data_IF_856036819057
#
_entry.id   IF_856036819057
#
_cell.length_a   1.000
_cell.length_b   1.000
_cell.length_c   1.000
_cell.angle_alpha   90.00
_cell.angle_beta   90.00
_cell.angle_gamma   90.00
#
_symmetry.space_group_name_H-M   'P 1'
#
loop_
_entity.id
_entity.type
_entity.pdbx_description
1 polymer ?
#
# COMPACT_ATOMS: atom_id res chain seq x y z
N UNK A 1 -11.60 -4.80 24.76
CA UNK A 1 -11.70 -4.96 23.10
C UNK A 1 -10.64 -4.86 22.30
N UNK A 2 -10.39 -5.56 20.90
CA UNK A 2 -9.32 -4.46 20.37
C UNK A 2 -9.53 -3.41 19.42
N UNK A 3 -9.27 -2.51 19.69
CA UNK A 3 -9.65 -0.86 18.82
C UNK A 3 -9.15 -1.35 17.39
N UNK A 4 -9.99 -0.90 16.54
CA UNK A 4 -9.78 -1.37 14.47
C UNK A 4 -10.02 0.24 14.44
N UNK A 5 -9.95 0.33 12.83
CA UNK A 5 -9.98 1.90 12.04
C UNK A 5 -9.79 0.94 10.95
N UNK A 6 -11.06 1.69 9.71
CA UNK A 6 -10.63 1.56 8.27
C UNK A 6 -10.28 2.64 7.65
N UNK A 7 -8.75 2.76 6.94
CA UNK A 7 -8.76 3.87 6.47
C UNK A 7 -8.69 3.44 4.63
N UNK A 8 -8.35 4.98 4.03
CA UNK A 8 -8.78 4.95 2.81
C UNK A 8 -7.48 5.45 2.37
N UNK A 9 -6.58 4.53 1.38
CA UNK A 9 -5.43 4.98 0.72
C UNK A 9 -5.42 4.77 -0.98
N UNK A 10 -5.14 5.32 -1.55
CA UNK A 10 -4.71 4.24 -3.18
C UNK A 10 -5.81 4.16 -3.45
N UNK A 11 -6.98 4.57 -3.48
CA UNK A 11 -8.39 4.38 -4.17
C UNK A 11 -8.74 2.95 -3.06
N UNK A 12 -8.17 2.29 -2.34
CA UNK A 12 -8.37 0.96 -1.44
C UNK A 12 -8.66 1.43 0.28
N UNK A 13 -9.22 0.66 1.25
CA UNK A 13 -9.64 0.13 1.99
C UNK A 13 -9.17 -0.65 2.82
N UNK A 14 -9.00 -0.36 3.43
CA UNK A 14 -8.19 -1.08 4.47
C UNK A 14 -8.46 -1.28 6.21
N UNK A 15 -8.74 -2.15 6.70
CA UNK A 15 -8.91 -2.24 7.98
C UNK A 15 -7.33 -2.80 9.21
N UNK A 16 -7.60 -1.60 10.07
CA UNK A 16 -6.35 -1.75 10.68
C UNK A 16 -6.29 -1.62 11.96
N UNK A 17 -5.46 -1.77 12.88
CA UNK A 17 -4.87 -2.20 13.99
C UNK A 17 -3.83 -1.69 14.98
N UNK A 18 -3.65 -1.17 15.91
CA UNK A 18 -1.95 -0.82 16.44
C UNK A 18 -1.44 -1.21 16.41
N UNK A 19 -0.06 -1.48 15.48
CA UNK A 19 0.94 -1.55 15.30
C UNK A 19 0.93 -3.35 14.00
N UNK A 20 -0.31 -2.80 13.11
CA UNK A 20 -0.34 -3.87 11.89
C UNK A 20 0.54 -3.13 10.96
N UNK A 21 1.60 -3.93 10.30
CA UNK A 21 2.13 -3.47 8.80
C UNK A 21 1.42 -4.07 7.26
N UNK A 22 0.74 -2.57 6.63
CA UNK A 22 0.02 -2.77 5.33
C UNK A 22 0.86 -2.36 4.50
N UNK A 23 0.70 -2.86 3.40
CA UNK A 23 1.09 -2.37 2.27
C UNK A 23 0.01 -2.07 1.32
N UNK A 24 0.49 -0.84 0.67
CA UNK A 24 -0.56 0.16 0.37
C UNK A 24 0.18 0.94 -0.81
N UNK A 25 -0.70 1.66 -1.95
CA UNK A 25 0.27 2.23 -3.27
C UNK A 25 1.34 3.05 -2.45
N UNK A 26 2.39 3.44 -3.17
CA UNK A 26 3.29 4.13 -3.37
C UNK A 26 2.73 5.58 -2.83
N UNK A 27 3.00 6.12 -1.84
CA UNK A 27 3.22 7.03 -0.98
C UNK A 27 4.81 8.27 -1.13
N UNK A 28 4.35 9.37 -1.05
CA UNK A 28 5.01 10.33 -0.84
C UNK A 28 5.74 10.82 0.42
N UNK A 29 6.90 9.81 0.62
CA UNK A 29 7.75 10.27 2.14
C UNK A 29 8.63 9.27 1.83
N UNK A 30 9.79 9.89 1.91
CA UNK A 30 11.70 9.31 2.30
C UNK A 30 11.17 8.05 3.44
N UNK A 31 11.90 7.31 3.10
CA UNK A 31 11.91 6.06 4.75
C UNK A 31 13.10 6.44 5.13
N UNK A 32 14.20 7.20 4.59
CA UNK A 32 15.75 7.14 4.98
C UNK A 32 15.39 8.24 5.95
N UNK A 33 14.33 9.42 6.19
CA UNK A 33 14.87 10.50 7.11
C UNK A 33 14.04 10.39 7.85
N UNK A 34 13.59 9.19 8.73
CA UNK A 34 13.36 8.97 10.19
C UNK A 34 11.27 8.82 10.25
N UNK A 35 11.20 8.45 8.92
CA UNK A 35 9.77 7.56 8.20
C UNK A 35 8.90 8.72 8.94
N UNK A 36 8.45 9.39 7.42
CA UNK A 36 7.19 10.35 7.49
C UNK A 36 6.17 9.97 8.05
N UNK A 37 5.63 11.02 9.05
CA UNK A 37 4.37 10.34 9.57
C UNK A 37 3.55 10.74 8.74
N UNK A 38 2.23 9.73 8.35
CA UNK A 38 1.34 10.21 7.87
C UNK A 38 -0.08 9.82 8.46
N UNK A 39 -0.88 10.57 8.76
CA UNK A 39 -1.94 10.80 8.98
C UNK A 39 -2.97 10.73 8.09
N UNK A 40 -4.53 9.63 8.50
CA UNK A 40 -5.30 9.17 8.05
C UNK A 40 -6.61 9.20 8.64
N UNK A 41 -7.90 9.61 8.22
CA UNK A 41 -8.99 9.70 8.68
C UNK A 41 -9.52 8.24 8.42
N UNK A 42 -10.20 8.11 9.64
CA UNK A 42 -10.97 6.93 9.59
C UNK A 42 -12.50 7.10 8.70
N UNK A 43 -12.76 5.72 7.70
CA UNK A 43 -14.08 6.31 6.62
C UNK A 43 -15.09 5.98 7.82
N UNK A 44 -15.49 5.32 8.77
CA UNK A 44 -16.71 5.31 9.60
C UNK A 44 -16.80 6.62 10.49
N UNK A 45 -15.83 7.77 10.59
CA UNK A 45 -15.87 8.33 10.93
C UNK A 45 -15.48 8.20 12.51
N UNK A 46 -14.51 9.58 12.89
CA UNK A 46 -14.16 9.24 14.97
C UNK A 46 -13.09 9.34 15.26
N UNK A 47 -12.04 8.64 13.86
CA UNK A 47 -10.97 8.15 14.78
C UNK A 47 -9.58 8.60 13.78
N UNK A 48 -9.12 9.23 14.25
CA UNK A 48 -7.55 9.67 12.96
C UNK A 48 -6.46 8.11 13.42
N UNK A 49 -5.95 8.16 12.22
CA UNK A 49 -4.84 6.94 12.14
C UNK A 49 -3.32 7.65 12.23
N UNK A 50 -2.39 7.72 12.95
CA UNK A 50 -0.81 7.84 12.82
C UNK A 50 -0.39 6.73 12.22
N UNK A 51 0.50 6.79 10.98
CA UNK A 51 1.10 5.45 10.72
C UNK A 51 2.29 6.22 10.40
N UNK A 52 3.48 5.09 10.37
CA UNK A 52 4.90 5.50 9.51
C UNK A 52 5.34 4.96 8.60
N UNK A 53 6.24 5.56 7.70
CA UNK A 53 6.67 4.65 6.64
C UNK A 53 7.94 3.69 7.01
N UNK A 54 7.74 2.90 6.72
CA UNK A 54 8.96 1.52 7.16
C UNK A 54 10.06 1.96 6.07
N UNK A 55 9.28 0.99 5.12
CA UNK A 55 10.12 1.12 3.58
C UNK A 55 9.11 0.68 2.42
N UNK A 56 9.90 1.08 1.26
CA UNK A 56 9.61 1.43 -0.14
C UNK A 56 9.99 -0.37 -0.69
N UNK A 57 9.13 -0.73 -1.43
CA UNK A 57 9.66 -2.36 -2.10
C UNK A 57 8.83 -2.14 -3.47
N UNK A 58 8.78 -3.13 -3.99
CA UNK A 58 8.39 -3.44 -5.62
C UNK A 58 7.94 -5.04 -5.20
N UNK A 59 6.62 -4.81 -5.57
CA UNK A 59 5.52 -6.60 -5.60
C UNK A 59 6.66 -7.42 -6.45
N UNK A 60 6.01 -8.71 -6.24
CA UNK A 60 6.22 -9.95 -7.02
C UNK A 60 6.29 -9.69 -8.83
N UNK A 61 6.96 -9.89 -9.29
CA UNK A 61 6.69 -9.72 -10.71
C UNK A 61 5.82 -10.57 -11.65
N UNK A 62 4.92 -9.55 -12.33
CA UNK A 62 3.60 -10.31 -12.81
C UNK A 62 3.95 -10.15 -14.41
N UNK A 63 3.89 -11.17 -14.80
CA UNK A 63 4.47 -11.79 -16.35
C UNK A 63 3.21 -12.08 -17.27
N UNK A 64 3.07 -11.24 -18.14
CA UNK A 64 2.17 -11.08 -19.38
C UNK A 64 2.78 -11.89 -20.59
N UNK A 65 1.98 -12.36 -20.96
CA UNK A 65 2.09 -13.01 -22.31
C UNK A 65 0.96 -12.74 -23.30
N UNK A 66 1.00 -11.62 -24.26
CA UNK A 66 0.03 -11.55 -25.38
C UNK A 66 0.50 -11.92 -26.56
N UNK A 67 -0.42 -13.04 -26.96
CA UNK A 67 -0.41 -13.92 -28.48
C UNK A 67 -1.65 -13.73 -28.86
N UNK A 68 -1.06 -14.12 -30.48
CA UNK A 68 -2.76 -13.75 -31.35
C UNK A 68 -2.70 -15.46 -32.18
N UNK A 69 -3.01 -16.35 -32.38
CA UNK A 69 -2.60 -17.48 -33.27
C UNK A 69 -2.78 -17.02 -34.78
N UNK A 70 -1.97 -17.92 -35.47
CA UNK A 70 -1.46 -17.57 -36.88
C UNK A 70 -1.60 -16.10 -37.34
N UNK A 71 -1.14 -15.46 -36.47
CA UNK A 71 -0.74 -13.75 -37.06
C UNK A 71 0.85 -13.44 -36.53
N UNK A 72 1.55 -14.22 -36.25
CA UNK A 72 2.80 -14.10 -35.75
C UNK A 72 3.21 -12.99 -34.70
N UNK A 73 2.16 -13.20 -33.80
CA UNK A 73 2.17 -12.15 -33.02
C UNK A 73 2.57 -12.62 -31.18
N UNK A 74 3.49 -12.15 -31.05
CA UNK A 74 3.79 -12.25 -29.73
C UNK A 74 4.04 -11.51 -28.58
N UNK A 75 3.62 -10.86 -27.31
CA UNK A 75 4.33 -9.69 -26.69
C UNK A 75 4.74 -10.19 -25.27
N UNK A 76 6.10 -10.38 -24.69
CA UNK A 76 5.98 -10.03 -23.08
C UNK A 76 6.50 -9.01 -22.65
N UNK A 77 5.27 -8.89 -21.69
CA UNK A 77 5.90 -7.74 -20.89
C UNK A 77 5.87 -7.94 -19.33
N UNK A 78 6.76 -7.32 -18.51
CA UNK A 78 6.79 -7.40 -17.04
C UNK A 78 6.32 -6.46 -16.54
N UNK A 79 5.41 -6.46 -15.33
CA UNK A 79 5.46 -5.29 -14.71
C UNK A 79 5.28 -5.18 -13.48
N UNK A 80 5.65 -4.83 -12.49
CA UNK A 80 6.18 -4.79 -11.12
C UNK A 80 5.55 -3.55 -10.19
N UNK A 81 4.56 -3.67 -9.56
CA UNK A 81 3.82 -2.52 -8.89
C UNK A 81 4.97 -2.25 -7.83
N UNK A 82 5.08 -0.83 -7.64
CA UNK A 82 5.57 -0.10 -6.24
C UNK A 82 4.67 -0.10 -5.49
N UNK A 83 5.47 -0.48 -3.71
CA UNK A 83 4.42 -0.39 -2.85
C UNK A 83 4.97 0.24 -1.88
N UNK A 84 4.64 1.25 -0.44
CA UNK A 84 4.90 1.69 0.32
C UNK A 84 4.36 0.84 1.38
N UNK A 85 5.54 0.36 2.60
CA UNK A 85 4.64 -0.73 3.67
C UNK A 85 5.13 0.51 4.73
N UNK A 86 3.81 0.40 5.37
CA UNK A 86 3.45 1.26 6.55
C UNK A 86 2.77 0.52 7.94
N UNK A 87 3.59 0.91 8.81
CA UNK A 87 3.11 0.91 10.49
C UNK A 87 2.24 1.43 11.25
N UNK A 88 1.03 0.88 11.19
CA UNK A 88 0.31 2.09 12.44
C UNK A 88 0.66 2.10 13.40
N UNK A 89 1.14 3.23 14.32
CA UNK A 89 1.56 3.35 15.29
C UNK A 89 0.30 3.75 16.36
N UNK A 90 -0.82 4.55 16.26
CA UNK A 90 -1.55 5.40 16.89
C UNK A 90 -2.87 5.42 16.02
N UNK A 91 -4.16 5.03 16.79
CA UNK A 91 -5.25 4.78 16.46
C UNK A 91 -6.04 6.42 17.76
N UNK A 92 -6.36 7.09 17.28
CA UNK A 92 -7.25 8.12 18.52
C UNK A 92 -8.64 8.58 17.66
#
# INVERSE_FOLDING_TARGET
>A
MAEFAVIKTGGKQYKVKIGDIIKVEKLSGNPSAGGKKLEFDDIFGGKKVTASILSEGKEKKVRILKQRPKKRYKKVQGHRQTLSQIRVEKIS
#
